data_IF_798938242955
#
_entry.id   IF_798938242955
#
_cell.length_a   1.000
_cell.length_b   1.000
_cell.length_c   1.000
_cell.angle_alpha   90.00
_cell.angle_beta   90.00
_cell.angle_gamma   90.00
#
_symmetry.space_group_name_H-M   'P 1'
#
loop_
_entity.id
_entity.type
_entity.pdbx_description
1 polymer ?
#
# COMPACT_ATOMS: atom_id res chain seq x y z
N UNK A 1 10.40 -0.31 25.55
CA UNK A 1 11.64 -1.12 24.95
C UNK A 1 11.00 -1.58 23.50
N UNK A 2 10.58 -0.81 22.32
CA UNK A 2 11.26 -0.97 21.17
C UNK A 2 11.76 -0.42 20.29
N UNK A 3 13.30 -1.25 19.88
CA UNK A 3 13.68 0.19 18.92
C UNK A 3 13.20 -0.54 18.25
N UNK A 4 12.46 1.29 16.79
CA UNK A 4 12.39 0.86 15.50
C UNK A 4 13.17 2.09 15.23
N UNK A 5 14.62 1.92 15.35
CA UNK A 5 15.68 2.30 14.85
C UNK A 5 16.12 1.51 13.39
N UNK A 6 16.00 2.19 11.84
CA UNK A 6 16.49 2.19 10.85
C UNK A 6 15.71 0.79 9.56
N UNK A 7 15.24 0.58 8.35
CA UNK A 7 16.28 1.41 7.57
C UNK A 7 15.18 1.25 6.16
N UNK A 8 14.11 1.55 6.36
CA UNK A 8 13.17 1.94 4.73
C UNK A 8 13.37 2.97 3.72
N UNK A 9 14.80 2.80 3.39
CA UNK A 9 15.33 3.99 2.55
C UNK A 9 14.39 4.05 1.06
N UNK A 10 13.52 4.86 0.73
CA UNK A 10 12.60 4.68 0.07
C UNK A 10 13.76 4.99 -1.49
N UNK A 11 13.88 4.21 -2.59
CA UNK A 11 14.67 4.33 -3.62
C UNK A 11 14.56 5.66 -4.70
N UNK A 12 15.81 6.35 -5.34
CA UNK A 12 15.31 7.24 -6.47
C UNK A 12 14.36 6.88 -7.27
N UNK A 13 14.15 8.19 -7.73
CA UNK A 13 13.16 8.26 -8.84
C UNK A 13 13.24 7.58 -9.91
N UNK A 14 14.55 7.40 -10.67
CA UNK A 14 14.96 6.80 -11.63
C UNK A 14 15.64 5.39 -11.69
N UNK A 15 15.70 4.55 -10.21
CA UNK A 15 15.27 3.37 -9.72
C UNK A 15 14.02 2.84 -9.86
N UNK A 16 12.92 3.81 -8.86
CA UNK A 16 11.75 3.10 -9.28
C UNK A 16 11.05 2.96 -10.87
N UNK A 17 11.55 3.87 -11.92
CA UNK A 17 11.18 3.79 -12.84
C UNK A 17 11.35 2.53 -13.47
N UNK A 18 12.88 1.71 -13.21
CA UNK A 18 13.27 0.69 -13.48
C UNK A 18 13.02 -0.39 -12.99
N UNK A 19 12.37 -0.40 -11.90
CA UNK A 19 12.14 -1.60 -10.56
C UNK A 19 10.25 -1.80 -10.97
N UNK A 20 9.45 -0.69 -11.07
CA UNK A 20 8.31 -1.10 -10.88
C UNK A 20 7.25 -0.84 -12.33
N UNK A 21 6.46 -1.63 -12.50
CA UNK A 21 5.55 -1.32 -13.75
C UNK A 21 4.81 -0.15 -13.63
N UNK A 22 4.52 0.32 -15.15
CA UNK A 22 3.91 1.71 -15.35
C UNK A 22 2.57 2.00 -14.49
N UNK A 23 1.74 0.95 -13.98
CA UNK A 23 0.68 1.36 -13.19
C UNK A 23 1.19 1.74 -11.64
N UNK A 24 1.90 0.33 -11.08
CA UNK A 24 2.31 0.35 -9.53
C UNK A 24 3.40 1.99 -9.40
N UNK A 25 4.04 2.34 -10.32
CA UNK A 25 4.61 3.71 -10.33
C UNK A 25 3.63 5.05 -10.22
N UNK A 26 2.53 4.80 -11.37
CA UNK A 26 1.66 5.72 -11.11
C UNK A 26 0.40 5.23 -10.01
N UNK A 27 0.75 4.36 -9.03
CA UNK A 27 -0.60 4.39 -7.85
C UNK A 27 1.04 5.28 -6.82
N UNK A 28 1.77 4.33 -6.53
CA UNK A 28 2.81 4.75 -5.79
C UNK A 28 3.78 6.32 -5.81
N UNK A 29 3.64 6.78 -6.84
CA UNK A 29 4.65 7.64 -7.40
C UNK A 29 4.14 9.26 -8.10
N UNK A 30 2.23 8.56 -8.24
CA UNK A 30 1.75 10.24 -8.72
C UNK A 30 0.39 9.77 -8.04
N UNK A 31 -0.34 9.28 -6.93
CA UNK A 31 -1.47 9.65 -6.49
C UNK A 31 -2.60 8.39 -7.30
N UNK A 32 -1.85 7.81 -8.42
CA UNK A 32 -3.09 7.06 -9.01
C UNK A 32 -3.98 5.94 -8.32
N UNK A 33 -5.19 5.44 -8.91
CA UNK A 33 -5.41 4.56 -8.64
C UNK A 33 -6.20 3.37 -9.55
N UNK A 34 -5.35 1.77 -9.25
CA UNK A 34 -5.75 1.02 -10.31
C UNK A 34 -6.90 0.95 -10.39
N UNK A 35 -7.70 0.52 -11.53
CA UNK A 35 -8.79 -0.33 -11.75
C UNK A 35 -9.36 -1.44 -10.89
N UNK A 36 -11.02 -1.39 -10.65
CA UNK A 36 -11.25 -2.62 -9.42
C UNK A 36 -11.00 -3.74 -10.08
N UNK A 37 -11.03 -4.59 -9.02
CA UNK A 37 -10.86 -6.05 -9.82
C UNK A 37 -9.96 -6.33 -11.01
N UNK A 38 -8.73 -5.50 -10.85
CA UNK A 38 -8.05 -5.95 -12.27
C UNK A 38 -6.66 -5.54 -11.63
N UNK A 39 -6.21 -5.80 -10.43
CA UNK A 39 -5.09 -5.97 -9.46
C UNK A 39 -4.67 -7.44 -8.67
N UNK A 40 -3.93 -8.09 -8.55
CA UNK A 40 -3.14 -9.24 -8.21
C UNK A 40 -3.75 -9.96 -6.68
N UNK A 41 -4.16 -9.01 -5.86
CA UNK A 41 -4.07 -8.94 -4.26
C UNK A 41 -5.32 -8.84 -4.10
N UNK A 42 -6.62 -8.47 -4.62
CA UNK A 42 -8.10 -7.96 -3.79
C UNK A 42 -7.83 -9.37 -3.71
N UNK A 43 -8.83 -10.09 -4.12
CA UNK A 43 -9.18 -11.76 -4.06
C UNK A 43 -8.50 -12.92 -3.42
N UNK A 44 -7.04 -12.13 -3.30
CA UNK A 44 -6.01 -12.88 -2.34
C UNK A 44 -6.13 -12.95 -1.15
N UNK A 45 -5.72 -14.52 -0.72
CA UNK A 45 -6.18 -15.08 0.67
C UNK A 45 -5.01 -16.02 1.34
N UNK A 46 -4.00 -16.27 0.45
CA UNK A 46 -3.18 -16.93 1.19
C UNK A 46 -1.75 -16.20 2.07
N UNK A 47 -1.91 -16.96 2.84
CA UNK A 47 -0.65 -16.36 4.35
C UNK A 47 0.63 -15.66 3.71
N UNK A 48 0.67 -14.62 4.63
CA UNK A 48 1.54 -13.80 4.49
C UNK A 48 1.38 -12.40 4.49
N UNK A 49 2.77 -11.79 4.33
CA UNK A 49 2.43 -10.30 5.22
C UNK A 49 2.94 -9.72 3.56
N UNK A 50 1.68 -8.27 3.96
CA UNK A 50 1.83 -7.22 2.28
C UNK A 50 2.57 -6.05 3.04
N UNK A 51 3.75 -5.90 1.36
CA UNK A 51 4.50 -4.97 2.68
C UNK A 51 4.74 -3.71 1.16
N UNK A 52 4.96 -2.44 1.53
CA UNK A 52 5.55 -1.58 0.80
C UNK A 52 6.20 -2.18 -0.55
N UNK A 53 5.86 -1.85 -1.89
CA UNK A 53 6.74 -2.23 -3.02
C UNK A 53 7.67 -1.05 -3.44
N UNK A 54 7.60 -0.17 -3.03
CA UNK A 54 8.84 0.65 -2.77
C UNK A 54 10.03 0.58 -1.75
N UNK A 55 10.10 0.43 -0.96
CA UNK A 55 10.88 0.66 0.47
C UNK A 55 11.00 -1.19 0.66
N UNK A 56 10.16 -1.63 1.15
CA UNK A 56 10.22 -3.05 1.58
C UNK A 56 9.41 -3.13 3.07
N UNK A 57 8.87 -1.73 3.40
CA UNK A 57 8.39 -2.09 4.73
C UNK A 57 6.97 -3.07 5.28
N UNK A 58 6.66 -3.88 6.22
CA UNK A 58 6.17 -4.44 6.61
C UNK A 58 4.75 -3.45 6.70
N UNK A 59 3.55 -3.78 6.05
CA UNK A 59 2.53 -2.68 6.05
C UNK A 59 1.02 -3.45 6.53
N UNK A 60 0.84 -4.60 6.21
CA UNK A 60 -0.71 -5.23 6.85
C UNK A 60 -0.04 -7.03 7.01
N UNK A 61 -0.96 -7.94 7.64
CA UNK A 61 -1.33 -8.99 7.42
C UNK A 61 -2.15 -9.68 6.70
N UNK A 62 -2.19 -10.65 5.86
CA UNK A 62 -3.26 -11.69 5.45
C UNK A 62 -4.12 -12.23 6.74
N UNK A 63 -3.98 -12.01 7.89
CA UNK A 63 -5.17 -12.39 8.85
C UNK A 63 -5.72 -11.14 8.99
N UNK A 64 -5.53 -10.20 9.13
CA UNK A 64 -6.55 -8.44 9.03
C UNK A 64 -6.79 -8.50 7.36
N UNK A 65 -6.43 -9.40 6.49
CA UNK A 65 -7.44 -9.06 5.56
C UNK A 65 -8.84 -9.53 5.00
N UNK A 66 -9.98 -8.71 4.74
CA UNK A 66 -11.20 -9.07 4.58
C UNK A 66 -11.76 -9.22 3.13
N UNK A 67 -12.53 -9.38 2.77
CA UNK A 67 -13.43 -9.21 1.24
C UNK A 67 -14.04 -8.47 1.67
N UNK A 68 -14.49 -6.53 1.14
CA UNK A 68 -15.22 -6.00 1.08
C UNK A 68 -15.91 -5.53 -0.05
N UNK A 69 -15.93 -6.59 -1.11
CA UNK A 69 -16.57 -6.40 -1.96
C UNK A 69 -16.07 -5.20 -2.93
N UNK A 70 -15.27 -4.42 -3.01
CA UNK A 70 -14.90 -3.27 -3.30
C UNK A 70 -14.22 -3.26 -5.17
N UNK A 71 -13.01 -4.39 -4.77
CA UNK A 71 -12.56 -4.44 -5.77
C UNK A 71 -10.63 -4.41 -5.71
N UNK A 72 -10.33 -3.90 -4.72
CA UNK A 72 -9.29 -3.85 -3.51
C UNK A 72 -8.72 -4.57 -2.67
N UNK A 73 -7.56 -5.00 -2.24
CA UNK A 73 -7.11 -5.19 -0.61
C UNK A 73 -7.85 -4.53 -0.01
N UNK A 74 -8.78 -5.16 1.09
CA UNK A 74 -9.56 -4.78 2.33
C UNK A 74 -8.47 -5.23 3.75
N UNK A 75 -8.09 -4.26 4.33
CA UNK A 75 -7.27 -4.93 5.72
C UNK A 75 -8.26 -3.82 7.09
N UNK A 76 -8.48 -4.80 8.16
CA UNK A 76 -9.05 -4.31 8.95
C UNK A 76 -8.58 -3.25 10.32
N UNK A 77 -6.97 -3.40 10.03
CA UNK A 77 -5.94 -3.06 10.47
C UNK A 77 -4.20 -2.65 10.19
N UNK A 78 -3.49 -1.92 10.22
CA UNK A 78 -2.36 -2.04 9.99
C UNK A 78 -1.31 -3.01 10.85
N UNK A 79 -0.20 -3.45 10.22
CA UNK A 79 0.61 -4.24 11.23
C UNK A 79 1.24 -3.58 12.32
N UNK A 80 1.72 -2.28 12.15
CA UNK A 80 1.73 -1.12 12.84
C UNK A 80 1.41 0.11 12.75
N UNK A 81 0.86 0.90 13.59
CA UNK A 81 -0.02 2.39 13.12
C UNK A 81 1.38 3.21 13.38
N UNK A 82 1.91 2.79 13.35
CA UNK A 82 3.32 4.04 13.29
C UNK A 82 3.63 4.14 11.10
N UNK A 83 3.70 2.94 10.73
CA UNK A 83 4.24 2.43 9.08
C UNK A 83 3.01 3.38 8.30
N UNK A 84 2.16 3.81 9.00
CA UNK A 84 1.25 4.29 8.09
C UNK A 84 0.42 5.76 8.36
N UNK A 85 0.97 6.77 7.14
CA UNK A 85 0.49 7.93 7.44
C UNK A 85 -1.02 8.55 6.89
N UNK A 86 -1.86 8.58 7.62
CA UNK A 86 -2.81 9.85 7.24
C UNK A 86 -2.85 10.95 6.62
N UNK A 87 -3.59 11.15 5.62
CA UNK A 87 -3.26 12.58 4.67
C UNK A 87 -5.00 12.70 4.81
N UNK A 88 -5.94 13.75 5.02
CA UNK A 88 -7.23 14.48 4.46
C UNK A 88 -6.87 14.55 2.96
N UNK A 89 -7.85 13.82 2.28
CA UNK A 89 -7.80 14.37 1.06
C UNK A 89 -9.18 14.66 0.25
N UNK A 90 -9.13 16.08 -0.25
CA UNK A 90 -10.33 16.87 -0.49
C UNK A 90 -10.60 16.98 -2.06
N UNK A 91 -10.21 16.32 -2.73
CA UNK A 91 -10.03 15.72 -4.85
C UNK A 91 -11.60 15.38 -4.70
N UNK A 92 -11.95 15.69 -6.15
CA UNK A 92 -13.39 14.98 -6.93
C UNK A 92 -14.15 15.55 -5.52
N UNK A 93 -14.25 17.17 -4.90
CA UNK A 93 -15.53 17.13 -3.92
C UNK A 93 -15.66 16.29 -2.96
N UNK A 94 -15.06 15.60 -2.53
CA UNK A 94 -15.16 14.99 -1.49
C UNK A 94 -13.85 14.59 -0.90
N UNK A 95 -14.53 14.42 0.57
CA UNK A 95 -13.41 14.28 1.82
C UNK A 95 -13.18 13.23 2.30
N UNK A 96 -11.70 12.32 1.63
CA UNK A 96 -11.19 10.60 1.78
C UNK A 96 -9.92 11.59 3.45
N UNK A 97 -9.49 9.94 3.70
CA UNK A 97 -8.38 10.22 4.58
C UNK A 97 -7.60 8.30 4.31
#
# INVERSE_FOLDING_TARGET
>A
MAESSKTYLSPSREELKNKLTPLQYKVTQKEGTEPAFRNEYWDNKMPGIYVDIVSGEPLFSSVDKFDSGTGWPSFSRPLEPDHITSKTDVSFFMTRT
#
